data_IF_843722410436
#
_entry.id   IF_843722410436
#
_cell.length_a   1.000
_cell.length_b   1.000
_cell.length_c   1.000
_cell.angle_alpha   90.00
_cell.angle_beta   90.00
_cell.angle_gamma   90.00
#
_symmetry.space_group_name_H-M   'P 1'
#
loop_
_entity.id
_entity.type
_entity.pdbx_description
1 polymer ?
#
# COMPACT_ATOMS: atom_id res chain seq x y z
N UNK A 1 11.82 -39.15 16.42
CA UNK A 1 11.27 -38.49 15.25
C UNK A 1 10.09 -37.35 15.85
N UNK A 2 10.15 -35.98 15.68
CA UNK A 2 9.70 -34.93 15.47
C UNK A 2 10.73 -33.70 15.44
N UNK A 3 10.66 -33.05 14.19
CA UNK A 3 11.00 -32.08 13.96
C UNK A 3 9.99 -30.79 14.03
N UNK A 4 10.15 -30.15 15.76
CA UNK A 4 9.53 -28.96 16.13
C UNK A 4 9.97 -27.61 14.96
N UNK A 5 10.09 -27.72 13.94
CA UNK A 5 10.63 -26.58 12.83
C UNK A 5 9.20 -25.51 13.25
N UNK A 6 9.11 -24.50 14.14
CA UNK A 6 8.10 -23.44 13.72
C UNK A 6 9.15 -21.98 13.74
N UNK A 7 9.56 -21.98 12.49
CA UNK A 7 10.27 -21.42 11.86
C UNK A 7 8.84 -20.31 11.59
N UNK A 8 8.41 -19.29 12.61
CA UNK A 8 7.88 -18.01 12.44
C UNK A 8 8.60 -16.97 12.30
N UNK A 9 9.29 -16.87 10.93
CA UNK A 9 9.85 -15.73 10.25
C UNK A 9 8.87 -14.92 9.98
N UNK A 10 7.96 -14.37 11.09
CA UNK A 10 7.43 -12.69 11.05
C UNK A 10 9.02 -11.58 10.74
N UNK A 11 9.17 -11.64 9.80
CA UNK A 11 10.38 -10.61 9.22
C UNK A 11 9.61 -9.69 8.27
N UNK A 12 8.92 -8.62 8.57
CA UNK A 12 8.14 -7.80 7.69
C UNK A 12 8.00 -6.38 8.37
N UNK A 13 10.05 -6.42 8.83
CA UNK A 13 10.32 -4.84 8.90
C UNK A 13 11.29 -4.28 8.16
N UNK A 14 11.40 -3.11 7.52
CA UNK A 14 10.42 -1.94 7.77
C UNK A 14 10.45 -1.21 6.18
N UNK A 15 9.03 -1.43 5.69
CA UNK A 15 8.86 -0.31 4.56
C UNK A 15 8.32 1.14 5.01
N UNK A 16 9.54 1.99 5.76
CA UNK A 16 10.11 2.91 5.64
C UNK A 16 10.52 3.40 4.21
N UNK A 17 9.53 4.01 3.12
CA UNK A 17 9.98 4.63 2.20
C UNK A 17 8.91 5.79 2.26
N UNK A 18 9.07 6.58 2.54
CA UNK A 18 7.86 8.27 2.90
C UNK A 18 8.21 8.78 1.05
N UNK A 19 8.17 7.70 0.32
CA UNK A 19 7.92 8.18 -1.41
C UNK A 19 5.93 8.15 -1.32
N UNK A 20 5.57 9.12 -1.66
CA UNK A 20 3.86 9.49 -1.98
C UNK A 20 4.09 8.26 -3.19
N UNK A 21 4.15 7.46 -3.00
CA UNK A 21 3.53 6.89 -4.52
C UNK A 21 2.55 7.45 -5.02
N UNK A 22 2.57 8.02 -6.07
CA UNK A 22 1.53 8.71 -6.67
C UNK A 22 0.28 7.72 -6.66
N UNK A 23 0.21 6.40 -7.07
CA UNK A 23 -0.76 5.61 -6.94
C UNK A 23 -0.33 3.89 -6.14
N UNK A 24 -1.46 3.42 -6.17
CA UNK A 24 -1.41 2.01 -5.40
C UNK A 24 -0.71 1.06 -5.91
N UNK A 25 -0.42 1.16 -7.49
CA UNK A 25 0.23 -0.01 -8.49
C UNK A 25 1.63 0.83 -8.58
N UNK A 26 1.79 1.79 -8.55
CA UNK A 26 3.16 2.74 -8.57
C UNK A 26 4.19 1.60 -6.82
N UNK A 27 3.49 1.85 -5.97
CA UNK A 27 3.56 1.50 -4.86
C UNK A 27 4.38 -0.13 -4.32
N UNK A 28 3.25 -0.65 -5.60
CA UNK A 28 3.56 -2.23 -5.52
C UNK A 28 5.08 -2.51 -6.43
N UNK A 29 5.08 -1.88 -7.81
CA UNK A 29 5.62 -1.84 -8.54
C UNK A 29 7.51 -1.32 -7.76
N UNK A 30 7.33 -0.29 -7.09
CA UNK A 30 8.42 0.35 -6.27
C UNK A 30 9.26 -0.84 -5.56
N UNK A 31 7.98 -1.72 -5.24
CA UNK A 31 8.73 -2.75 -4.03
C UNK A 31 9.36 -3.63 -4.74
N UNK A 32 8.18 -3.86 -5.68
CA UNK A 32 8.56 -5.47 -6.68
C UNK A 32 10.06 -5.01 -7.54
N UNK A 33 10.14 -3.55 -8.10
CA UNK A 33 11.66 -3.64 -8.41
C UNK A 33 12.96 -4.40 -7.78
N UNK A 34 12.77 -4.33 -6.37
CA UNK A 34 13.87 -5.03 -5.21
C UNK A 34 13.82 -6.30 -5.12
N UNK A 35 12.51 -7.00 -5.33
CA UNK A 35 12.50 -8.27 -5.08
C UNK A 35 11.07 -9.06 -5.62
N UNK A 36 11.03 -10.71 -6.32
CA UNK A 36 9.48 -10.93 -6.48
C UNK A 36 8.91 -10.95 -4.82
N UNK A 37 7.09 -10.32 -4.80
CA UNK A 37 6.82 -9.94 -4.22
C UNK A 37 5.82 -11.47 -3.98
N UNK A 38 4.93 -12.00 -2.68
CA UNK A 38 4.36 -13.04 -2.71
C UNK A 38 2.85 -11.99 -2.76
N UNK A 39 1.65 -12.28 -2.99
CA UNK A 39 0.66 -12.30 -2.78
C UNK A 39 0.05 -11.77 -1.40
N UNK A 40 0.62 -12.23 -0.52
CA UNK A 40 0.26 -11.69 1.38
C UNK A 40 1.32 -10.28 0.82
N UNK A 41 2.50 -10.32 0.57
CA UNK A 41 3.35 -9.65 0.81
C UNK A 41 2.85 -8.06 -0.68
N UNK A 42 2.39 -8.25 -1.95
CA UNK A 42 1.87 -7.33 -2.23
C UNK A 42 0.40 -6.89 -1.84
N UNK A 43 -0.63 -7.23 -0.66
CA UNK A 43 -1.39 -6.97 -0.16
C UNK A 43 -1.02 -6.44 0.88
N UNK A 44 0.33 -6.59 2.09
CA UNK A 44 0.31 -5.35 2.86
C UNK A 44 1.14 -4.18 2.01
N UNK A 45 1.99 -4.15 1.32
CA UNK A 45 2.21 -2.85 0.18
C UNK A 45 1.13 -2.28 -0.04
N UNK A 46 -0.03 -2.91 -0.80
CA UNK A 46 -1.12 -2.06 -1.20
C UNK A 46 -1.97 -1.52 0.53
N UNK A 47 -1.93 -1.89 1.31
CA UNK A 47 -2.12 -1.71 2.97
C UNK A 47 -1.71 -0.87 3.33
N UNK A 48 -0.29 -0.62 3.39
CA UNK A 48 0.52 0.19 3.39
C UNK A 48 0.44 1.84 2.94
N UNK A 49 -0.10 1.60 1.54
CA UNK A 49 -0.04 2.53 0.62
C UNK A 49 -1.29 3.47 1.25
N UNK A 50 -2.15 2.82 1.28
CA UNK A 50 -3.31 3.36 1.44
C UNK A 50 -3.43 3.93 2.76
N UNK A 51 -2.94 3.01 3.93
CA UNK A 51 -2.78 4.08 5.25
C UNK A 51 -1.67 5.42 5.13
N UNK A 52 -1.00 5.27 4.62
CA UNK A 52 -0.18 6.81 4.25
C UNK A 52 -0.89 7.51 3.89
N UNK A 53 -1.69 7.21 2.83
CA UNK A 53 -2.37 8.26 1.87
C UNK A 53 -3.25 8.91 2.53
N UNK A 54 -4.39 7.77 3.62
CA UNK A 54 -4.83 8.49 4.70
C UNK A 54 -4.30 9.45 5.39
N UNK A 55 -3.29 8.72 6.06
CA UNK A 55 -2.57 9.86 7.01
C UNK A 55 -1.89 10.88 6.78
N UNK A 56 -2.08 11.40 5.37
CA UNK A 56 -1.51 12.42 4.60
C UNK A 56 -2.49 13.04 3.90
N UNK A 57 -3.60 12.80 3.81
CA UNK A 57 -5.26 13.04 3.24
C UNK A 57 -4.86 14.63 3.27
N UNK A 58 -4.34 15.14 4.25
CA UNK A 58 -4.47 16.66 4.06
C UNK A 58 -3.45 17.55 3.48
N UNK A 59 -2.48 16.73 3.08
CA UNK A 59 -1.62 17.18 1.95
C UNK A 59 -1.78 16.68 0.73
N UNK A 60 -2.89 15.52 0.71
CA UNK A 60 -3.40 15.32 -0.91
C UNK A 60 -4.49 16.28 -1.26
N UNK A 61 -4.92 16.89 -0.05
CA UNK A 61 -6.18 17.68 -0.19
C UNK A 61 -5.82 18.91 -1.20
N UNK A 62 -4.31 19.22 -0.90
CA UNK A 62 -3.71 20.85 -1.39
C UNK A 62 -3.39 20.36 -2.84
N UNK A 63 -3.18 19.61 -3.26
CA UNK A 63 -2.79 19.24 -4.36
C UNK A 63 -4.37 18.77 -5.41
N UNK A 64 -5.39 18.41 -4.85
CA UNK A 64 -6.48 17.90 -5.65
C UNK A 64 -6.96 19.62 -6.04
N UNK A 65 -7.79 20.14 -4.48
CA UNK A 65 -8.18 21.60 -4.63
C UNK A 65 -8.41 22.01 -3.44
N UNK A 66 -8.23 23.16 -3.00
CA UNK A 66 -8.72 23.99 -1.40
C UNK A 66 -10.01 23.54 -0.97
N UNK A 67 -10.77 23.23 -2.04
CA UNK A 67 -12.43 22.88 -2.03
C UNK A 67 -12.80 21.64 -2.28
N UNK A 68 -11.90 20.50 -2.42
CA UNK A 68 -12.14 19.04 -2.45
C UNK A 68 -12.67 18.52 -0.84
N UNK A 69 -13.57 18.00 -1.08
CA UNK A 69 -14.46 17.58 0.38
C UNK A 69 -12.71 16.35 0.82
N UNK A 70 -12.65 16.31 1.98
CA UNK A 70 -11.94 15.44 2.37
C UNK A 70 -12.37 13.85 1.89
N UNK A 71 -13.83 13.70 2.08
CA UNK A 71 -14.27 12.45 1.72
C UNK A 71 -14.26 12.29 0.42
N UNK A 72 -14.26 13.29 -0.59
CA UNK A 72 -13.51 12.58 -1.89
C UNK A 72 -12.70 12.22 -2.35
N UNK A 73 -11.34 12.35 -1.27
CA UNK A 73 -10.15 12.26 -1.44
C UNK A 73 -9.96 10.56 -0.57
N UNK A 74 -10.92 10.12 0.26
CA UNK A 74 -10.81 9.32 0.54
C UNK A 74 -11.53 8.30 -0.47
N UNK A 75 -12.30 8.47 -1.00
CA UNK A 75 -13.12 7.73 -1.79
C UNK A 75 -12.37 7.41 -2.84
N UNK A 76 -11.45 8.35 -3.43
CA UNK A 76 -10.26 8.20 -4.77
C UNK A 76 -9.52 7.32 -3.83
N UNK A 77 -8.85 7.49 -3.02
CA UNK A 77 -7.48 6.68 -2.86
C UNK A 77 -8.30 4.97 -1.98
N UNK A 78 -9.55 4.76 -1.63
CA UNK A 78 -9.92 3.38 -1.90
C UNK A 78 -10.50 3.03 -2.96
N UNK A 79 -10.93 3.72 -4.12
CA UNK A 79 -10.98 3.10 -5.19
C UNK A 79 -9.64 2.47 -6.28
N UNK A 80 -8.13 3.52 -5.71
CA UNK A 80 -7.26 3.49 -6.42
C UNK A 80 -6.85 1.66 -5.14
N UNK A 81 -6.88 1.87 -4.19
CA UNK A 81 -6.40 0.32 -3.94
C UNK A 81 -7.53 -0.89 -4.16
N UNK A 82 -8.78 -1.05 -4.44
CA UNK A 82 -9.68 -1.78 -4.88
C UNK A 82 -9.46 -2.54 -6.10
N UNK A 83 -8.95 -1.29 -7.06
CA UNK A 83 -8.75 -1.18 -8.52
C UNK A 83 -7.23 -1.88 -8.74
N UNK A 84 -6.09 -2.03 -8.02
CA UNK A 84 -4.72 -2.59 -7.33
C UNK A 84 -4.92 -3.78 -7.08
N UNK A 85 -6.26 -4.15 -6.08
CA UNK A 85 -6.58 -5.86 -5.54
C UNK A 85 -6.68 -6.41 -6.70
N UNK A 86 -8.06 -5.71 -7.64
CA UNK A 86 -8.50 -6.46 -8.29
C UNK A 86 -7.47 -6.84 -9.40
N UNK A 87 -6.97 -5.77 -9.99
CA UNK A 87 -5.64 -5.91 -11.41
C UNK A 87 -4.14 -7.06 -10.75
N UNK A 88 -4.22 -6.69 -9.51
CA UNK A 88 -2.91 -8.07 -9.41
C UNK A 88 -3.69 -9.22 -8.51
N UNK A 89 -4.81 -9.68 -8.40
CA UNK A 89 -5.09 -10.99 -8.60
C UNK A 89 -4.95 -11.34 -6.68
N UNK A 90 -5.13 -9.92 -5.71
CA UNK A 90 -5.03 -10.84 -4.57
C UNK A 90 -5.98 -10.56 -3.67
#
# INVERSE_FOLDING_TARGET
MRKLTTALMIAAAALSVGAHAGSALSAVQAEAVNRTLTPEQVRVVLDNWKQNELKHIDQRARYVSDRAPKQFIVDQIEAEYRSAIKRLGV
#
